data_IF_245653953081
#
_entry.id   IF_245653953081
#
_cell.length_a   1.000
_cell.length_b   1.000
_cell.length_c   1.000
_cell.angle_alpha   90.00
_cell.angle_beta   90.00
_cell.angle_gamma   90.00
#
_symmetry.space_group_name_H-M   'P 1'
#
loop_
_entity.id
_entity.type
_entity.pdbx_description
1 polymer ?
#
# COMPACT_ATOMS: atom_id res chain seq x y z
N UNK A 1 6.29 -17.23 17.95
CA UNK A 1 5.59 -17.41 16.75
C UNK A 1 7.09 -17.19 15.61
N UNK A 2 6.43 -17.82 14.52
CA UNK A 2 8.02 -17.79 13.79
C UNK A 2 7.42 -17.06 12.60
N UNK A 3 8.38 -16.02 12.65
CA UNK A 3 8.74 -14.56 11.84
C UNK A 3 7.92 -14.83 10.40
N UNK A 4 9.07 -16.47 9.68
CA UNK A 4 8.23 -16.52 8.19
C UNK A 4 7.22 -16.91 8.09
N UNK A 5 6.25 -17.57 9.06
CA UNK A 5 5.09 -17.85 9.02
C UNK A 5 4.65 -17.03 9.09
N UNK A 6 4.83 -15.78 9.85
CA UNK A 6 3.97 -14.48 9.59
C UNK A 6 4.06 -13.34 8.62
N UNK A 7 5.45 -13.50 8.00
CA UNK A 7 5.12 -13.39 6.07
C UNK A 7 4.32 -14.17 5.07
N UNK A 8 4.76 -15.38 5.24
CA UNK A 8 3.86 -16.35 4.85
C UNK A 8 2.71 -15.75 4.51
N UNK A 9 2.03 -15.92 5.94
CA UNK A 9 0.43 -15.58 6.01
C UNK A 9 0.11 -14.09 5.30
N UNK A 10 0.84 -13.26 5.81
CA UNK A 10 0.61 -12.10 4.91
C UNK A 10 0.73 -11.41 3.36
N UNK A 11 1.53 -12.42 2.88
CA UNK A 11 1.58 -12.52 1.16
C UNK A 11 0.11 -12.82 0.91
N UNK A 12 0.01 -14.60 1.87
CA UNK A 12 -1.46 -15.56 1.17
C UNK A 12 -2.74 -14.49 1.12
N UNK A 13 -2.77 -13.55 2.23
CA UNK A 13 -3.76 -12.64 2.48
C UNK A 13 -4.00 -11.83 1.60
N UNK A 14 -2.78 -10.60 1.10
CA UNK A 14 -2.78 -10.32 0.33
C UNK A 14 -3.25 -10.76 -1.70
N UNK A 15 -2.54 -12.03 -2.11
CA UNK A 15 -2.84 -12.70 -3.14
C UNK A 15 -4.45 -12.63 -3.23
N UNK A 16 -4.83 -12.88 -2.35
CA UNK A 16 -6.29 -12.89 -2.68
C UNK A 16 -6.95 -11.96 -3.70
N UNK A 17 -6.82 -10.75 -3.29
CA UNK A 17 -6.81 -9.87 -4.07
C UNK A 17 -6.28 -9.41 -4.97
N UNK A 18 -5.24 -9.24 -4.94
CA UNK A 18 -3.94 -8.87 -5.80
C UNK A 18 -3.74 -9.85 -7.23
N UNK A 19 -4.21 -11.04 -6.83
CA UNK A 19 -4.06 -11.89 -8.09
C UNK A 19 -5.42 -12.12 -8.79
N UNK A 20 -6.55 -12.47 -7.63
CA UNK A 20 -7.91 -13.16 -8.36
C UNK A 20 -8.80 -12.24 -8.57
N UNK A 21 -9.07 -10.64 -8.10
CA UNK A 21 -9.62 -9.89 -8.14
C UNK A 21 -9.76 -8.91 -9.02
N UNK A 22 -8.69 -9.39 -10.31
CA UNK A 22 -8.52 -8.68 -11.88
C UNK A 22 -9.93 -8.13 -12.54
N UNK A 23 -9.79 -6.66 -12.24
CA UNK A 23 -11.28 -6.20 -13.20
C UNK A 23 -10.07 -5.33 -14.72
N UNK A 24 -10.92 -5.34 -15.74
CA UNK A 24 -10.44 -4.73 -16.99
C UNK A 24 -11.05 -3.69 -16.66
N UNK A 25 -10.31 -2.52 -17.72
CA UNK A 25 -11.50 -1.20 -17.63
C UNK A 25 -10.83 -0.77 -19.36
N UNK A 26 -11.65 -0.07 -19.84
CA UNK A 26 -10.97 -0.20 -21.25
C UNK A 26 -9.59 -0.83 -21.89
N UNK A 27 -9.73 -1.44 -21.56
CA UNK A 27 -8.53 -3.06 -22.47
C UNK A 27 -7.66 -2.79 -21.43
N UNK A 28 -7.36 -2.27 -20.03
CA UNK A 28 -6.72 -2.15 -19.43
C UNK A 28 -6.67 -2.88 -18.02
N UNK A 29 -6.05 -3.63 -17.65
CA UNK A 29 -6.22 -4.23 -16.04
C UNK A 29 -6.01 -2.59 -14.97
N UNK A 30 -7.01 -3.03 -14.36
CA UNK A 30 -7.12 -1.93 -12.96
C UNK A 30 -5.97 -2.36 -12.09
N UNK A 31 -5.67 -1.33 -11.03
CA UNK A 31 -4.78 -1.42 -10.04
C UNK A 31 -5.78 -2.44 -9.20
N UNK A 32 -5.75 -3.16 -8.33
CA UNK A 32 -5.94 -3.96 -7.29
C UNK A 32 -5.62 -4.21 -5.68
N UNK A 33 -4.57 -2.89 -5.72
CA UNK A 33 -4.47 -2.52 -4.16
C UNK A 33 -3.64 -1.08 -4.22
N UNK A 34 -4.75 -0.14 -3.52
CA UNK A 34 -4.21 1.07 -3.52
C UNK A 34 -4.01 2.00 -1.85
N UNK A 35 -2.24 2.34 -1.68
CA UNK A 35 -2.10 2.19 -0.17
C UNK A 35 -2.73 4.06 -0.32
N UNK A 36 -3.17 4.18 0.75
CA UNK A 36 -3.41 5.40 1.42
C UNK A 36 -2.48 6.02 1.94
N UNK A 37 -1.48 7.19 2.51
CA UNK A 37 -1.35 7.49 3.65
C UNK A 37 -1.61 9.16 3.43
N UNK A 38 -2.97 8.75 4.80
CA UNK A 38 -4.00 9.45 5.21
C UNK A 38 -3.20 10.68 6.08
N UNK A 39 -1.81 10.47 6.73
CA UNK A 39 -1.55 11.50 7.27
C UNK A 39 0.30 11.05 7.45
N UNK A 40 0.74 12.33 7.58
CA UNK A 40 2.34 12.19 7.88
C UNK A 40 2.71 12.07 9.18
N UNK A 41 1.85 11.94 10.15
CA UNK A 41 2.35 11.74 11.11
C UNK A 41 2.47 10.46 11.55
N UNK A 42 2.77 10.47 12.54
CA UNK A 42 3.39 8.67 13.44
C UNK A 42 3.73 8.66 14.69
N UNK A 43 2.97 8.34 15.51
CA UNK A 43 3.49 8.37 17.02
C UNK A 43 4.15 7.33 17.49
N UNK A 44 5.18 6.43 16.69
CA UNK A 44 6.06 5.68 16.70
C UNK A 44 7.61 6.13 15.80
N UNK A 45 8.76 6.01 16.01
CA UNK A 45 9.75 5.75 15.38
C UNK A 45 10.54 4.44 15.54
N UNK A 46 10.06 3.84 14.34
CA UNK A 46 10.73 2.60 14.46
C UNK A 46 11.74 2.29 13.62
N UNK A 47 13.01 1.82 14.33
CA UNK A 47 14.20 1.54 13.46
C UNK A 47 14.13 1.52 12.16
N UNK A 48 13.36 0.59 11.44
CA UNK A 48 13.04 0.25 9.98
C UNK A 48 12.48 0.66 9.50
N UNK A 49 11.71 2.19 9.84
CA UNK A 49 10.77 2.57 9.50
C UNK A 49 11.50 4.05 9.01
N UNK A 50 11.38 4.72 7.53
CA UNK A 50 12.45 5.72 7.85
C UNK A 50 11.60 7.32 8.60
N UNK A 51 10.30 7.19 9.34
CA UNK A 51 10.10 7.72 10.20
C UNK A 51 11.19 7.72 11.69
N UNK A 52 12.01 7.30 11.42
CA UNK A 52 13.03 7.07 12.56
C UNK A 52 14.37 8.33 12.46
N UNK A 53 14.03 8.89 10.52
CA UNK A 53 15.01 9.59 10.51
C UNK A 53 13.86 10.98 9.83
N UNK A 54 14.07 12.21 10.82
CA UNK A 54 13.20 13.30 10.42
C UNK A 54 13.36 14.04 8.90
N UNK A 55 14.92 13.74 9.01
CA UNK A 55 15.06 14.68 7.32
C UNK A 55 14.56 13.79 5.98
N UNK A 56 14.23 12.34 6.30
CA UNK A 56 13.82 11.69 5.35
C UNK A 56 12.36 11.84 5.48
N UNK A 57 11.57 11.61 6.12
CA UNK A 57 10.55 11.94 6.88
C UNK A 57 9.28 12.57 8.02
N UNK A 58 9.77 14.22 7.83
CA UNK A 58 9.57 14.97 8.65
C UNK A 58 7.80 13.97 9.00
N UNK A 59 7.15 15.18 10.23
CA UNK A 59 6.09 14.60 10.77
C UNK A 59 6.13 16.71 10.61
N UNK A 60 5.26 16.74 9.17
CA UNK A 60 4.56 18.01 8.82
C UNK A 60 3.17 18.29 9.26
N UNK A 61 2.72 17.15 9.93
CA UNK A 61 1.44 17.40 10.48
C UNK A 61 -0.05 17.63 9.47
N UNK A 62 0.41 16.89 7.89
CA UNK A 62 -0.27 17.44 7.00
C UNK A 62 -1.23 16.01 6.74
N UNK A 63 -2.35 16.07 6.49
CA UNK A 63 -3.71 14.92 6.68
C UNK A 63 -4.33 15.49 5.16
N UNK A 64 -4.81 14.35 4.64
CA UNK A 64 -5.91 13.96 3.20
C UNK A 64 -7.25 14.75 4.13
N UNK A 65 -7.86 15.38 2.91
CA UNK A 65 -9.15 16.33 3.29
C UNK A 65 -9.84 15.51 2.76
N UNK A 66 -11.74 15.43 2.95
CA UNK A 66 -12.39 14.74 2.65
C UNK A 66 -12.78 14.88 1.31
N UNK A 67 -12.53 16.07 0.73
CA UNK A 67 -13.04 16.16 -1.04
C UNK A 67 -12.24 15.39 -1.70
N UNK A 68 -10.92 15.13 -1.47
CA UNK A 68 -10.40 14.02 -2.18
C UNK A 68 -10.08 12.52 -1.81
N UNK A 69 -11.14 12.10 -0.22
CA UNK A 69 -11.67 11.16 -0.19
C UNK A 69 -12.89 10.55 -1.35
N UNK A 70 -13.84 11.51 -1.20
CA UNK A 70 -15.11 11.65 -1.61
C UNK A 70 -14.84 11.73 -3.36
N UNK A 71 -13.65 12.27 -3.75
CA UNK A 71 -13.20 12.03 -5.24
C UNK A 71 -13.24 10.61 -5.76
N UNK A 72 -12.14 10.45 -4.87
CA UNK A 72 -11.67 8.86 -4.66
C UNK A 72 -12.52 7.79 -4.68
N UNK A 73 -13.50 7.94 -3.62
CA UNK A 73 -14.35 6.98 -3.77
C UNK A 73 -15.53 6.95 -4.63
N UNK A 74 -15.80 8.10 -5.36
CA UNK A 74 -16.71 8.04 -6.57
C UNK A 74 -16.03 7.70 -7.70
N UNK A 75 -15.00 7.93 -8.15
CA UNK A 75 -14.16 7.03 -9.06
C UNK A 75 -14.04 5.71 -8.62
N UNK A 76 -13.47 5.31 -7.74
CA UNK A 76 -13.28 3.96 -7.88
C UNK A 76 -14.98 3.34 -7.94
N UNK A 77 -16.12 3.48 -7.99
CA UNK A 77 -17.16 2.93 -7.69
C UNK A 77 -17.42 3.15 -9.45
N UNK A 78 -17.14 4.24 -10.13
CA UNK A 78 -17.45 4.80 -11.67
C UNK A 78 -16.33 3.55 -12.27
N UNK A 79 -15.26 3.12 -11.86
CA UNK A 79 -14.41 2.22 -12.36
C UNK A 79 -14.81 0.60 -11.81
N UNK A 80 -16.29 0.47 -11.28
CA UNK A 80 -16.11 -0.92 -10.59
C UNK A 80 -15.09 -1.51 -10.12
N UNK A 81 -14.46 -0.71 -9.11
CA UNK A 81 -12.92 -1.10 -8.56
C UNK A 81 -13.53 -2.39 -7.72
N UNK A 82 -12.70 -3.31 -7.89
CA UNK A 82 -12.88 -4.63 -6.49
C UNK A 82 -12.23 -5.27 -5.55
N UNK A 83 -10.68 -4.11 -6.23
CA UNK A 83 -9.76 -4.43 -5.19
C UNK A 83 -9.64 -3.96 -3.42
N UNK A 84 -8.42 -3.72 -3.41
CA UNK A 84 -7.93 -3.30 -1.39
C UNK A 84 -8.10 -1.88 -1.50
N UNK A 85 -8.35 -1.18 -0.68
CA UNK A 85 -7.86 0.19 -0.26
C UNK A 85 -6.85 -0.10 0.95
N UNK A 86 -5.66 -0.34 0.62
CA UNK A 86 -5.19 0.19 2.47
C UNK A 86 -4.76 1.39 2.79
N UNK A 87 -5.29 1.47 4.07
CA UNK A 87 -5.37 2.63 5.04
C UNK A 87 -4.01 3.17 5.64
N UNK A 88 -2.80 2.95 5.02
CA UNK A 88 -1.44 3.01 5.62
C UNK A 88 -0.54 4.33 5.34
N UNK A 89 0.88 3.54 4.62
CA UNK A 89 1.49 4.26 4.40
C UNK A 89 2.84 5.42 5.49
N UNK A 90 2.50 6.18 5.09
CA UNK A 90 3.69 7.40 5.04
C UNK A 90 3.68 7.61 7.11
N UNK A 91 2.69 7.71 7.69
CA UNK A 91 2.46 7.84 9.01
C UNK A 91 1.36 6.83 9.66
N UNK A 92 0.55 6.79 10.90
CA UNK A 92 -0.31 6.17 11.36
C UNK A 92 -1.44 6.86 11.30
N UNK A 93 -2.33 5.96 10.69
CA UNK A 93 -3.51 6.44 9.81
C UNK A 93 -4.97 6.03 10.98
N UNK A 94 -4.56 5.99 12.22
CA UNK A 94 -5.49 6.41 13.68
C UNK A 94 -5.37 7.38 13.92
N UNK A 95 -4.29 8.42 13.82
CA UNK A 95 -4.16 9.50 14.09
C UNK A 95 -5.00 10.34 13.21
N UNK A 96 -5.61 10.06 12.05
CA UNK A 96 -6.67 11.05 11.59
C UNK A 96 -7.81 10.86 12.12
N UNK A 97 -8.28 12.09 12.12
CA UNK A 97 -9.84 12.53 13.18
C UNK A 97 -10.55 11.69 12.69
N UNK A 98 -10.75 11.79 11.11
CA UNK A 98 -12.00 11.73 9.90
C UNK A 98 -11.76 10.00 9.50
N UNK A 99 -10.91 9.23 10.38
CA UNK A 99 -10.80 8.28 10.29
C UNK A 99 -12.02 7.14 9.80
N UNK A 100 -13.10 7.96 10.65
CA UNK A 100 -13.85 6.74 10.33
C UNK A 100 -15.13 7.14 9.42
N UNK A 101 -15.07 8.22 9.01
CA UNK A 101 -15.99 8.97 7.67
C UNK A 101 -15.37 8.18 6.86
N UNK A 102 -13.66 8.03 6.46
CA UNK A 102 -12.85 7.72 5.95
C UNK A 102 -13.23 6.51 5.05
N UNK A 103 -13.02 6.01 6.39
CA UNK A 103 -13.62 4.01 6.12
C UNK A 103 -14.89 3.92 5.91
N UNK A 104 -16.09 4.21 6.02
CA UNK A 104 -17.04 4.56 5.64
C UNK A 104 -17.58 5.35 4.13
N UNK A 105 -16.73 5.89 3.60
CA UNK A 105 -16.70 6.28 2.62
C UNK A 105 -16.37 5.55 1.48
N UNK A 106 -14.93 5.23 1.70
CA UNK A 106 -14.22 4.10 0.65
C UNK A 106 -14.56 2.70 0.73
N UNK A 107 -15.63 2.26 1.79
CA UNK A 107 -15.92 0.43 2.23
C UNK A 107 -17.11 1.06 1.22
N UNK A 108 -17.56 1.82 0.48
CA UNK A 108 -18.67 1.72 -0.63
C UNK A 108 -18.40 1.60 -2.05
N UNK A 109 -16.82 1.51 -2.05
CA UNK A 109 -16.02 1.66 -3.59
C UNK A 109 -15.38 0.40 -3.62
N UNK A 110 -14.83 -0.33 -2.28
CA UNK A 110 -13.69 -0.95 -2.61
C UNK A 110 -14.07 -1.87 -0.70
N UNK A 111 -12.36 -2.86 -0.85
CA UNK A 111 -12.52 -3.33 0.64
C UNK A 111 -11.36 -3.04 1.25
N UNK A 112 -11.47 -2.64 2.48
CA UNK A 112 -10.90 -1.16 3.41
C UNK A 112 -9.75 -2.40 4.66
N UNK A 113 -8.87 -2.25 4.25
CA UNK A 113 -7.86 -2.35 5.12
C UNK A 113 -7.40 -1.14 6.11
N UNK A 114 -7.19 -1.37 7.28
CA UNK A 114 -6.35 -0.20 8.53
C UNK A 114 -5.28 -0.92 8.72
N UNK A 115 -3.91 -0.35 8.32
CA UNK A 115 -3.01 -0.97 8.98
C UNK A 115 -2.45 0.28 10.38
N UNK A 116 -2.54 -0.61 11.18
CA UNK A 116 -1.93 0.29 12.83
C UNK A 116 -0.82 -0.58 12.96
N UNK A 117 -0.22 0.76 14.23
CA UNK A 117 0.64 0.39 15.28
C UNK A 117 -0.49 -0.11 17.11
N UNK A 118 -1.51 0.41 16.84
CA UNK A 118 -2.20 0.12 17.90
C UNK A 118 -2.75 0.92 19.22
N UNK A 119 -1.57 1.71 18.94
CA UNK A 119 -1.42 3.09 20.20
C UNK A 119 -2.34 3.02 20.90
N UNK A 120 -3.34 4.02 19.96
CA UNK A 120 -4.21 4.74 19.99
C UNK A 120 -5.61 4.16 20.04
N UNK A 121 -5.76 2.69 19.87
CA UNK A 121 -6.71 1.99 19.16
C UNK A 121 -7.40 1.30 21.23
N UNK A 122 -8.71 1.89 20.77
CA UNK A 122 -8.98 1.54 21.78
C UNK A 122 -10.73 0.85 21.23
N UNK A 123 -11.03 -0.34 22.57
CA UNK A 123 -12.40 -0.72 21.83
C UNK A 123 -13.42 -0.04 21.28
N UNK A 124 -14.03 1.47 21.60
CA UNK A 124 -15.13 2.01 20.82
C UNK A 124 -14.33 2.15 19.41
N UNK A 125 -13.22 2.66 19.39
CA UNK A 125 -12.70 2.48 17.99
C UNK A 125 -12.43 1.68 16.97
N UNK A 126 -12.24 0.55 17.66
CA UNK A 126 -12.46 -0.91 16.90
C UNK A 126 -13.75 -0.98 16.63
N UNK A 127 -14.51 -0.77 17.25
CA UNK A 127 -16.09 -1.14 17.37
C UNK A 127 -16.81 -0.22 16.02
N UNK A 128 -16.01 1.03 15.90
CA UNK A 128 -16.38 1.81 14.80
C UNK A 128 -16.13 1.82 13.62
N UNK A 129 -14.86 1.20 13.75
CA UNK A 129 -14.20 1.46 12.36
C UNK A 129 -14.95 -0.08 11.48
N UNK A 130 -15.39 -1.06 12.60
CA UNK A 130 -16.23 -2.25 11.77
C UNK A 130 -17.64 -2.09 11.70
N UNK A 131 -18.31 -0.96 12.40
CA UNK A 131 -19.62 -0.99 11.98
C UNK A 131 -19.45 0.29 10.57
N UNK A 132 -18.21 0.76 10.26
CA UNK A 132 -18.01 2.07 9.49
C UNK A 132 -17.61 0.78 7.88
N UNK A 133 -17.52 -0.91 7.86
CA UNK A 133 -17.52 -1.19 7.25
C UNK A 133 -16.32 -1.53 6.36
N UNK A 134 -15.39 -1.69 7.58
CA UNK A 134 -14.17 -1.73 7.11
C UNK A 134 -13.72 -3.47 7.11
N UNK A 135 -13.23 -3.35 6.04
CA UNK A 135 -12.99 -5.09 5.65
C UNK A 135 -11.93 -5.94 6.92
N UNK A 136 -11.08 -5.21 7.29
CA UNK A 136 -9.91 -5.78 7.92
C UNK A 136 -9.14 -4.47 9.17
N UNK A 137 -8.71 -5.27 10.49
CA UNK A 137 -8.01 -4.37 10.61
C UNK A 137 -6.62 -4.74 11.42
N UNK A 138 -5.63 -4.79 10.73
CA UNK A 138 -4.11 -5.08 11.26
C UNK A 138 -3.48 -4.55 11.96
N UNK A 139 -3.14 -5.25 13.08
CA UNK A 139 -2.79 -4.64 14.21
C UNK A 139 -0.96 -5.27 14.14
N UNK A 140 0.12 -3.97 13.93
CA UNK A 140 1.10 -4.21 14.23
C UNK A 140 1.70 -4.21 15.54
N UNK A 141 2.23 -5.19 16.54
CA UNK A 141 2.73 -5.55 17.71
C UNK A 141 4.32 -5.21 17.69
N UNK A 142 4.80 -4.22 18.40
CA UNK A 142 6.02 -4.33 18.16
C UNK A 142 6.55 -4.22 19.99
N UNK A 143 5.76 -4.17 20.41
CA UNK A 143 6.15 -4.53 22.17
C UNK A 143 6.68 -5.61 22.99
N UNK A 144 6.43 -6.52 22.01
CA UNK A 144 6.48 -8.00 22.49
C UNK A 144 5.45 -8.83 22.74
N UNK A 145 4.94 -9.90 23.36
CA UNK A 145 4.09 -11.11 23.10
C UNK A 145 3.16 -10.32 24.32
N UNK A 146 3.01 -9.91 25.10
CA UNK A 146 2.27 -9.41 26.07
C UNK A 146 1.22 -8.25 25.65
N UNK A 147 1.39 -7.84 24.18
CA UNK A 147 0.39 -7.35 23.69
C UNK A 147 -0.76 -8.20 22.95
N UNK A 148 0.01 -9.55 22.92
CA UNK A 148 -1.27 -10.38 22.26
C UNK A 148 -2.75 -10.37 23.12
N UNK A 149 -2.17 -10.36 24.70
CA UNK A 149 -3.29 -10.64 25.97
C UNK A 149 -4.52 -9.28 25.67
N UNK A 150 -3.60 -8.38 25.25
CA UNK A 150 -4.10 -6.90 25.37
C UNK A 150 -5.22 -6.56 24.38
N UNK A 151 -5.00 -7.49 22.98
CA UNK A 151 -5.24 -6.61 21.90
C UNK A 151 -6.45 -7.98 21.71
N UNK A 152 -6.43 -8.97 22.00
CA UNK A 152 -7.28 -10.57 22.12
C UNK A 152 -8.68 -9.65 22.96
N UNK A 153 -7.99 -9.09 24.47
CA UNK A 153 -9.17 -8.45 25.18
C UNK A 153 -9.55 -7.46 24.71
N UNK A 154 -9.52 -6.37 24.02
CA UNK A 154 -9.97 -5.24 23.58
C UNK A 154 -11.12 -5.88 21.86
N UNK A 155 -11.05 -7.40 21.18
CA UNK A 155 -11.07 -7.80 20.31
C UNK A 155 -12.76 -8.16 21.03
N UNK A 156 -12.63 -8.85 21.81
CA UNK A 156 -13.79 -9.30 22.78
C UNK A 156 -14.67 -7.94 23.63
N UNK A 157 -14.05 -7.01 24.34
CA UNK A 157 -14.93 -6.09 24.50
C UNK A 157 -15.24 -5.12 23.54
N UNK A 158 -14.83 -5.05 22.53
CA UNK A 158 -15.47 -4.64 21.32
C UNK A 158 -16.78 -5.20 20.56
N UNK A 159 -17.34 -6.70 20.61
CA UNK A 159 -17.55 -7.52 20.26
C UNK A 159 -17.30 -7.38 18.83
N UNK A 160 -16.31 -7.13 18.03
CA UNK A 160 -16.23 -7.41 16.71
C UNK A 160 -15.69 -8.92 16.30
N UNK A 161 -16.42 -9.47 15.11
CA UNK A 161 -15.60 -10.83 14.74
C UNK A 161 -14.00 -10.85 14.85
N UNK A 162 -14.22 -12.22 15.34
CA UNK A 162 -12.18 -12.61 15.66
C UNK A 162 -11.73 -12.46 14.31
N UNK A 163 -12.34 -12.44 13.11
CA UNK A 163 -11.14 -12.52 11.58
C UNK A 163 -11.49 -11.82 10.99
N UNK A 164 -11.95 -10.18 11.74
CA UNK A 164 -12.06 -8.74 11.48
C UNK A 164 -10.68 -8.06 11.81
N UNK A 165 -9.93 -8.84 12.76
CA UNK A 165 -8.77 -8.48 13.53
C UNK A 165 -7.46 -9.48 13.48
N UNK A 166 -6.60 -9.00 12.67
CA UNK A 166 -5.03 -9.52 12.48
C UNK A 166 -4.30 -8.83 13.35
N UNK A 167 -3.58 -9.62 14.46
CA UNK A 167 -2.53 -9.35 14.90
C UNK A 167 -1.60 -10.01 14.28
N UNK A 168 -0.25 -8.78 14.37
CA UNK A 168 1.10 -9.22 13.11
C UNK A 168 2.01 -8.80 14.84
N UNK A 169 3.12 -9.64 13.93
CA UNK A 169 4.14 -10.23 15.43
C UNK A 169 4.96 -8.86 14.95
N UNK A 170 5.66 -8.27 15.59
CA UNK A 170 6.37 -7.00 14.80
C UNK A 170 7.84 -6.80 15.95
N UNK A 171 8.03 -7.60 17.15
CA UNK A 171 8.39 -7.37 18.30
C UNK A 171 9.90 -8.15 18.30
N UNK A 172 10.36 -8.62 17.18
CA UNK A 172 11.07 -9.30 16.64
C UNK A 172 12.57 -8.58 16.49
N UNK A 173 13.69 -8.37 16.95
CA UNK A 173 15.19 -7.87 16.57
C UNK A 173 15.12 -8.01 15.24
N UNK A 174 16.22 -7.09 14.32
CA UNK A 174 17.08 -7.20 13.35
C UNK A 174 17.53 -8.47 13.06
N UNK A 175 18.22 -9.17 14.01
CA UNK A 175 18.35 -10.48 13.18
C UNK A 175 17.38 -11.32 12.47
N UNK A 176 16.01 -10.52 13.55
CA UNK A 176 14.42 -12.04 12.42
C UNK A 176 13.77 -11.00 11.35
N UNK A 177 14.35 -9.81 10.85
CA UNK A 177 13.69 -8.84 10.49
C UNK A 177 12.65 -8.41 10.88
N UNK A 178 12.29 -7.63 12.32
CA UNK A 178 11.48 -7.44 13.03
C UNK A 178 9.84 -7.96 12.37
N UNK A 179 10.22 -9.19 12.07
CA UNK A 179 8.81 -9.85 11.39
C UNK A 179 8.50 -9.65 10.42
N UNK A 180 8.94 -8.75 9.54
CA UNK A 180 9.11 -8.51 8.26
C UNK A 180 9.57 -8.77 7.24
N UNK A 181 8.95 -8.58 6.00
CA UNK A 181 9.98 -8.69 4.52
C UNK A 181 10.73 -7.45 4.55
N UNK A 182 12.26 -7.09 5.07
CA UNK A 182 12.26 -5.83 5.44
C UNK A 182 13.21 -5.47 3.69
N UNK A 183 12.82 -3.99 3.57
CA UNK A 183 13.91 -3.39 2.36
C UNK A 183 13.85 -2.07 2.69
N UNK A 184 15.02 -1.66 1.63
CA UNK A 184 15.66 -0.37 2.38
C UNK A 184 14.69 0.77 1.67
N UNK A 185 13.80 0.75 1.70
CA UNK A 185 12.34 1.41 1.13
C UNK A 185 13.10 2.60 -0.13
N UNK A 186 13.78 2.32 -1.01
CA UNK A 186 13.86 2.44 -2.07
C UNK A 186 15.76 3.58 -1.85
N UNK A 187 16.25 2.73 -0.82
CA UNK A 187 17.67 3.34 -0.34
C UNK A 187 17.94 4.49 0.66
N UNK A 188 16.26 4.51 1.53
CA UNK A 188 16.09 5.50 2.49
C UNK A 188 16.28 5.17 3.88
N UNK A 189 16.57 3.73 3.83
CA UNK A 189 17.09 2.70 5.49
C UNK A 189 18.65 2.17 4.58
N UNK A 190 19.51 2.28 6.27
CA UNK A 190 20.58 1.18 6.00
C UNK A 190 19.97 0.20 6.86
N UNK A 191 19.61 -0.99 6.20
CA UNK A 191 19.94 -2.38 6.37
C UNK A 191 21.04 -2.97 6.23
N UNK A 192 21.93 -3.55 7.64
CA UNK A 192 22.96 -3.97 7.73
C UNK A 192 23.00 -4.98 6.32
N UNK A 193 24.28 -4.73 5.79
CA UNK A 193 24.70 -5.47 4.03
C UNK A 193 23.87 -4.92 3.11
N UNK A 194 25.11 -4.12 2.71
CA UNK A 194 24.52 -3.83 1.27
C UNK A 194 24.02 -4.10 -0.05
N UNK A 195 23.05 -3.20 0.31
CA UNK A 195 22.02 -3.36 -1.46
C UNK A 195 22.85 -3.51 -2.72
N UNK A 196 22.56 -5.05 -2.82
CA UNK A 196 22.92 -5.23 -4.12
C UNK A 196 22.03 -4.69 -5.11
N UNK A 197 22.82 -4.15 -5.90
CA UNK A 197 21.69 -3.78 -7.13
C UNK A 197 20.86 -4.60 -7.44
N UNK A 198 19.55 -4.61 -7.37
CA UNK A 198 18.84 -5.73 -8.15
C UNK A 198 18.36 -5.31 -9.26
N UNK A 199 18.69 -5.58 -10.03
CA UNK A 199 18.44 -5.65 -11.73
C UNK A 199 17.32 -6.83 -12.13
N UNK A 200 16.44 -6.40 -11.46
CA UNK A 200 15.18 -7.77 -11.32
C UNK A 200 14.08 -7.01 -11.84
N UNK A 201 12.64 -8.01 -12.59
CA UNK A 201 11.47 -7.12 -12.62
C UNK A 201 10.63 -6.99 -11.19
N UNK A 202 10.11 -5.84 -11.45
CA UNK A 202 9.11 -5.45 -10.21
C UNK A 202 7.80 -5.49 -10.81
N UNK A 203 6.82 -5.90 -10.32
CA UNK A 203 5.26 -5.67 -10.87
C UNK A 203 4.66 -5.13 -9.78
N UNK A 204 5.47 -3.85 -8.82
CA UNK A 204 4.22 -3.00 -8.31
C UNK A 204 3.66 -2.32 -9.29
N UNK A 205 4.31 -1.48 -10.12
CA UNK A 205 3.11 -0.99 -11.07
C UNK A 205 2.88 -1.34 -11.54
N UNK A 206 2.54 -2.76 -11.92
CA UNK A 206 1.13 -3.60 -12.54
C UNK A 206 0.02 -3.52 -11.95
N UNK A 207 -0.24 -3.50 -10.76
CA UNK A 207 -0.88 -3.79 -9.70
C UNK A 207 -0.92 -2.72 -8.45
N UNK A 208 -0.39 -2.33 -7.91
CA UNK A 208 -0.73 -1.11 -6.88
C UNK A 208 -0.03 0.21 -7.30
N UNK A 209 -0.35 1.03 -6.38
CA UNK A 209 0.40 2.43 -6.01
C UNK A 209 -0.12 2.99 -4.45
N UNK A 210 0.46 4.38 -4.85
CA UNK A 210 0.45 4.93 -3.27
C UNK A 210 -0.15 6.25 -3.78
N UNK A 211 -1.46 6.77 -2.68
CA UNK A 211 -1.73 8.02 -2.82
C UNK A 211 -1.39 8.60 -1.74
N UNK A 212 -0.80 9.68 -1.44
CA UNK A 212 -0.16 10.53 -0.38
C UNK A 212 -1.52 11.96 0.31
N UNK A 213 -0.79 11.73 1.22
CA UNK A 213 -2.24 12.88 1.51
C UNK A 213 -2.53 14.09 1.29
N UNK A 214 -1.84 14.48 -0.06
CA UNK A 214 -1.92 16.02 -0.95
C UNK A 214 -2.67 15.42 -2.04
N UNK A 215 -3.24 14.10 -2.68
CA UNK A 215 -3.50 13.59 -3.88
C UNK A 215 -2.55 13.16 -4.45
N UNK A 216 -1.12 13.67 -4.34
CA UNK A 216 -0.10 13.13 -5.63
C UNK A 216 -0.44 11.54 -5.03
N UNK A 217 0.20 11.29 -6.47
CA UNK A 217 0.43 9.49 -6.71
C UNK A 217 1.89 9.09 -6.75
N UNK A 218 2.22 8.44 -6.24
CA UNK A 218 3.48 7.64 -5.79
C UNK A 218 3.56 6.07 -6.67
N UNK A 219 4.20 5.78 -7.44
CA UNK A 219 4.55 4.64 -8.28
C UNK A 219 4.32 3.15 -7.12
N UNK A 220 5.09 3.43 -6.02
CA UNK A 220 5.00 2.45 -5.00
C UNK A 220 4.98 3.01 -3.67
N UNK A 221 4.42 2.08 -2.42
CA UNK A 221 5.50 2.50 -0.84
C UNK A 221 6.84 2.72 -0.36
N UNK A 222 7.34 2.32 -1.27
CA UNK A 222 8.92 2.31 -1.23
C UNK A 222 9.56 3.60 -1.45
N UNK A 223 8.71 4.50 -1.93
CA UNK A 223 9.17 5.76 -2.46
C UNK A 223 8.86 6.85 -1.54
N UNK A 224 9.78 7.00 -0.52
CA UNK A 224 9.74 7.51 1.35
C UNK A 224 10.08 9.18 0.80
N UNK A 225 10.99 9.48 -0.24
CA UNK A 225 11.75 10.59 -0.28
C UNK A 225 10.86 11.31 -1.33
N UNK A 226 9.86 10.85 -1.94
CA UNK A 226 8.63 11.14 -2.66
C UNK A 226 9.01 11.55 -4.04
N UNK A 227 9.95 10.92 -4.56
CA UNK A 227 11.35 11.69 -5.51
C UNK A 227 10.26 11.65 -6.97
N UNK A 228 9.37 10.83 -7.20
CA UNK A 228 8.50 10.57 -8.96
C UNK A 228 7.25 10.72 -8.28
N UNK A 229 6.32 12.03 -8.88
CA UNK A 229 5.02 12.02 -8.78
C UNK A 229 4.47 11.37 -10.00
N UNK A 230 3.63 10.23 -9.92
CA UNK A 230 2.82 9.60 -11.24
C UNK A 230 1.76 10.56 -11.63
N UNK A 231 1.40 11.54 -10.92
CA UNK A 231 0.23 12.69 -11.34
C UNK A 231 -0.41 13.06 -9.97
N UNK A 232 -1.10 13.90 -10.01
CA UNK A 232 -2.21 14.23 -8.52
C UNK A 232 -3.74 14.17 -8.74
N UNK A 233 -4.28 13.73 -7.88
CA UNK A 233 -5.57 13.15 -8.25
C UNK A 233 -6.76 14.62 -7.49
N UNK A 234 -6.03 15.78 -7.38
CA UNK A 234 -6.91 17.13 -7.32
C UNK A 234 -6.81 17.47 -8.50
N UNK A 235 -6.14 17.40 -9.69
CA UNK A 235 -6.27 17.65 -11.14
C UNK A 235 -6.51 16.74 -11.98
N UNK A 236 -6.04 15.19 -11.76
CA UNK A 236 -6.78 14.59 -13.00
C UNK A 236 -7.42 13.49 -12.25
N UNK A 237 -7.76 12.49 -12.94
CA UNK A 237 -8.32 11.33 -12.73
C UNK A 237 -7.81 10.46 -12.10
N UNK A 238 -8.28 9.32 -11.49
CA UNK A 238 -6.79 8.02 -11.19
C UNK A 238 -6.46 7.12 -12.39
N UNK A 239 -8.02 6.98 -13.04
CA UNK A 239 -7.51 6.28 -14.22
C UNK A 239 -6.64 7.01 -15.20
N UNK A 240 -6.98 8.16 -15.62
CA UNK A 240 -5.36 8.64 -16.21
C UNK A 240 -4.37 8.64 -15.64
N UNK A 241 -4.16 8.57 -14.50
CA UNK A 241 -2.81 8.62 -13.70
C UNK A 241 -2.31 7.56 -13.95
N UNK A 242 -3.16 6.41 -13.62
CA UNK A 242 -2.78 5.04 -13.96
C UNK A 242 -2.46 4.28 -15.17
N UNK A 243 -2.95 5.02 -16.17
CA UNK A 243 -2.52 4.61 -17.77
C UNK A 243 -1.93 5.58 -18.02
N UNK A 244 -1.44 6.99 -17.16
CA UNK A 244 -0.47 8.20 -18.09
C UNK A 244 0.70 7.57 -18.30
N UNK A 245 1.59 8.25 -18.86
CA UNK A 245 3.13 8.43 -19.29
C UNK A 245 3.62 7.50 -18.61
N UNK A 246 4.04 8.36 -17.19
CA UNK A 246 4.81 8.52 -15.87
C UNK A 246 4.62 7.22 -15.72
N UNK A 247 3.89 6.16 -15.78
CA UNK A 247 3.44 4.86 -15.32
C UNK A 247 3.97 3.98 -16.28
N UNK A 248 3.34 4.41 -17.38
CA UNK A 248 3.44 3.59 -18.21
C UNK A 248 5.40 3.55 -18.39
N UNK A 249 5.82 4.41 -18.10
CA UNK A 249 7.67 4.43 -18.38
C UNK A 249 7.94 3.39 -17.58
N UNK A 250 7.84 3.74 -16.41
CA UNK A 250 8.09 2.92 -15.26
C UNK A 250 7.86 1.46 -15.15
N UNK A 251 6.47 1.02 -16.03
CA UNK A 251 6.24 -0.43 -15.51
C UNK A 251 6.74 -0.80 -16.86
N UNK A 252 7.12 0.05 -18.05
CA UNK A 252 7.58 -0.71 -19.21
C UNK A 252 9.05 -1.36 -18.70
N UNK A 253 9.60 -0.45 -17.99
CA UNK A 253 11.44 -0.63 -17.73
C UNK A 253 11.56 -1.56 -16.68
N UNK A 254 10.21 -1.68 -15.81
CA UNK A 254 10.52 -2.81 -14.21
C UNK A 254 9.93 -4.33 -14.94
N UNK A 255 9.26 -3.92 -15.85
CA UNK A 255 8.77 -5.72 -16.56
C UNK A 255 10.08 -6.20 -17.33
N UNK A 256 10.95 -5.34 -17.80
CA UNK A 256 12.29 -5.94 -18.02
C UNK A 256 13.68 -5.79 -17.90
N UNK A 257 12.95 -5.91 -16.13
CA UNK A 257 14.17 -5.36 -15.00
C UNK A 257 14.82 -4.94 -15.18
N UNK A 258 14.58 -3.55 -15.58
CA UNK A 258 15.52 -2.67 -16.01
C UNK A 258 15.17 -1.35 -14.84
N UNK A 259 16.15 -1.26 -14.12
CA UNK A 259 15.38 -0.50 -12.65
C UNK A 259 16.65 0.62 -12.54
N UNK A 260 16.60 1.87 -13.82
CA UNK A 260 17.51 2.50 -14.19
C UNK A 260 17.19 4.01 -13.45
N UNK A 261 15.89 4.08 -13.26
CA UNK A 261 15.12 5.14 -12.67
C UNK A 261 15.21 5.69 -11.22
N UNK A 262 15.33 6.39 -10.22
CA UNK A 262 14.60 6.77 -9.27
C UNK A 262 13.04 6.53 -9.06
N UNK A 263 12.57 6.41 -8.08
CA UNK A 263 13.25 5.45 -6.85
C UNK A 263 13.94 4.08 -7.07
N UNK A 264 13.63 3.43 -8.07
CA UNK A 264 14.21 1.57 -8.54
C UNK A 264 15.21 1.62 -8.50
N UNK A 265 16.34 2.87 -8.85
CA UNK A 265 17.57 2.40 -9.22
C UNK A 265 18.37 1.87 -7.44
N UNK A 266 17.92 2.54 -6.60
CA UNK A 266 18.22 1.95 -4.95
C UNK A 266 17.40 1.19 -4.58
N UNK A 267 16.69 0.69 -5.24
CA UNK A 267 15.63 -0.55 -4.28
C UNK A 267 15.78 -1.61 -4.20
N UNK A 268 15.68 -2.49 -2.84
CA UNK A 268 16.28 -3.89 -3.33
C UNK A 268 14.74 -4.36 -3.07
N UNK A 269 13.27 -4.07 -2.84
CA UNK A 269 12.48 -4.58 -2.42
C UNK A 269 11.88 -5.82 -4.06
N UNK A 270 11.68 -6.93 -3.72
CA UNK A 270 11.74 -8.01 -3.90
C UNK A 270 9.96 -7.99 -5.13
N UNK A 271 9.87 -7.22 -6.01
CA UNK A 271 8.58 -6.74 -6.51
C UNK A 271 7.82 -8.12 -7.58
N UNK A 272 8.31 -9.14 -7.57
CA UNK A 272 7.74 -10.33 -7.92
C UNK A 272 6.89 -11.36 -7.45
N UNK A 273 6.59 -11.23 -6.05
CA UNK A 273 5.77 -11.94 -4.94
C UNK A 273 4.46 -12.20 -5.01
N UNK A 274 3.65 -11.11 -6.22
CA UNK A 274 2.66 -10.60 -6.06
C UNK A 274 2.51 -9.41 -7.38
N UNK A 275 1.21 -10.40 -8.29
CA UNK A 275 0.70 -9.82 -9.38
C UNK A 275 0.95 -10.14 -10.78
N UNK A 276 1.57 -11.21 -10.60
CA UNK A 276 1.95 -12.02 -11.97
C UNK A 276 0.90 -12.01 -12.70
N UNK A 277 -0.09 -11.76 -12.78
CA UNK A 277 -1.48 -12.06 -13.69
C UNK A 277 -1.47 -10.60 -14.22
N UNK A 278 -1.47 -9.59 -13.45
CA UNK A 278 -1.09 -8.05 -14.28
C UNK A 278 -0.11 -7.54 -14.82
N UNK A 279 0.69 -8.15 -14.92
CA UNK A 279 2.15 -8.03 -15.18
C UNK A 279 2.22 -8.77 -16.50
N UNK A 280 1.81 -10.11 -16.71
CA UNK A 280 1.47 -10.70 -18.01
C UNK A 280 0.59 -10.01 -19.40
N UNK A 281 -0.35 -9.42 -18.57
CA UNK A 281 -0.95 -8.54 -18.98
C UNK A 281 -0.85 -7.21 -19.91
N UNK A 282 0.12 -6.61 -19.17
CA UNK A 282 0.83 -5.07 -19.18
C UNK A 282 2.38 -5.47 -20.28
N UNK A 283 2.64 -6.36 -20.02
CA UNK A 283 3.39 -7.29 -21.21
C UNK A 283 2.49 -7.63 -22.49
N UNK A 284 1.27 -8.07 -22.61
CA UNK A 284 0.95 -8.69 -23.60
C UNK A 284 0.31 -6.47 -24.29
N UNK A 285 -0.23 -6.22 -23.30
CA UNK A 285 -1.05 -4.99 -23.71
C UNK A 285 0.28 -4.24 -24.29
N UNK A 286 1.79 -4.03 -23.68
CA UNK A 286 3.14 -3.12 -24.43
C UNK A 286 3.80 -3.95 -25.89
N UNK A 287 3.59 -5.42 -25.74
CA UNK A 287 3.46 -5.97 -26.75
C UNK A 287 3.39 -5.59 -28.05
N UNK A 288 2.18 -4.61 -28.32
CA UNK A 288 1.47 -4.88 -29.26
C UNK A 288 1.94 -3.25 -29.98
N UNK A 289 2.15 -2.18 -28.92
CA UNK A 289 3.02 -1.23 -29.17
C UNK A 289 4.30 -0.72 -29.07
N UNK A 290 4.98 -2.26 -29.10
CA UNK A 290 6.24 -2.32 -29.64
C UNK A 290 6.41 -2.74 -30.88
N UNK A 291 5.62 -3.94 -31.31
CA UNK A 291 6.05 -4.25 -32.52
C UNK A 291 5.19 -4.18 -33.60
N UNK A 292 4.15 -3.13 -33.38
CA UNK A 292 3.21 -2.78 -34.93
C UNK A 292 2.72 -3.44 -35.74
N UNK A 293 1.94 -3.78 -34.99
CA UNK A 293 0.69 -3.80 -36.45
C UNK A 293 -0.61 -2.57 -35.91
N UNK A 294 -0.88 -2.01 -36.59
CA UNK A 294 -1.50 -1.19 -36.58
C UNK A 294 -2.50 -0.54 -35.39
N UNK A 295 -3.36 0.13 -34.55
CA UNK A 295 -3.85 0.29 -33.73
C UNK A 295 -5.17 -0.61 -33.02
N UNK A 296 -4.59 -1.15 -32.09
CA UNK A 296 -5.86 -0.89 -31.27
C UNK A 296 -6.00 0.79 -30.85
N UNK A 297 -7.14 1.20 -31.76
CA UNK A 297 -7.04 3.00 -31.22
C UNK A 297 -7.96 2.72 -29.78
N UNK A 298 -7.63 3.10 -28.71
CA UNK A 298 -8.18 3.30 -27.45
C UNK A 298 -9.06 4.63 -27.36
N UNK A 299 -10.25 4.16 -27.82
CA UNK A 299 -11.63 5.05 -27.70
C UNK A 299 -11.85 5.45 -26.59
#
# INVERSE_FOLDING_TARGET
MNPEKTIKKNLKRRSVFVDNELVIHKGVPLPTWIELSLIDVCNRSCSFCPKSDENIAPDTHQKMNRALIDKLSRELIELKFKGAVALCGYGEPLLHKDIIYITEKLAKASRVEIVTNGDVLNFKMMKNLYDANASRLLISMYDGPQQIKKFKKMIKDSKVPDDFVILRDRWYDEGKNFGVKLTNRAGTINIGNQIKNIHTTCYYPSYQFLIDWNGDVYLCPQDWQRRVSMGNMMQENIFDIWIGPSFRKFRMNLLKGRRIDNPCKSCNAQGTLLGQTHASLWRKIYKYFFYGKKGLEIN
#
